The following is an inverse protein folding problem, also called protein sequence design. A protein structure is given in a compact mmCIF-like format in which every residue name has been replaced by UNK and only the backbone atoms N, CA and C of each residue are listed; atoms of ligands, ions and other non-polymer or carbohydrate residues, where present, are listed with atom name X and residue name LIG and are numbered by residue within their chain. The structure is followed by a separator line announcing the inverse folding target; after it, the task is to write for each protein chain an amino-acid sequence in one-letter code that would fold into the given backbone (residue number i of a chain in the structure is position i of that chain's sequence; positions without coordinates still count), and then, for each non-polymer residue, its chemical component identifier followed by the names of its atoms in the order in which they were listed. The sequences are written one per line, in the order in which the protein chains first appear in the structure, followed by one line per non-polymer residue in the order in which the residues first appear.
data_IF_448359457394
#
_entry.id   IF_448359457394
#
_cell.length_a   1.000
_cell.length_b   1.000
_cell.length_c   1.000
_cell.angle_alpha   90.00
_cell.angle_beta   90.00
_cell.angle_gamma   90.00
#
_symmetry.space_group_name_H-M   'P 1'
#
loop_
_entity.id
_entity.type
_entity.pdbx_description
1 polymer ?
#
# COMPACT_ATOMS: atom_id res chain seq x y z
N UNK A 1 -7.83 -13.00 -17.21
CA UNK A 1 -7.10 -14.03 -17.20
C UNK A 1 -7.90 -15.31 -17.83
N UNK A 2 -6.52 -15.81 -18.66
CA UNK A 2 -7.32 -16.97 -19.65
C UNK A 2 -6.38 -18.34 -19.09
N UNK A 3 -6.94 -19.17 -19.76
CA UNK A 3 -5.60 -20.70 -20.20
C UNK A 3 -4.48 -19.98 -21.18
N UNK A 4 -4.72 -18.97 -22.05
CA UNK A 4 -3.49 -18.81 -22.73
C UNK A 4 -2.82 -18.25 -21.72
N UNK A 5 -2.98 -17.32 -20.29
CA UNK A 5 -2.23 -16.92 -19.85
C UNK A 5 -1.22 -17.57 -18.69
N UNK A 6 -1.56 -18.81 -18.73
CA UNK A 6 -0.34 -19.91 -18.01
C UNK A 6 1.06 -19.49 -17.62
N UNK A 7 1.83 -19.09 -18.62
CA UNK A 7 3.31 -19.21 -19.02
C UNK A 7 3.05 -17.69 -17.42
N UNK A 8 2.59 -16.28 -18.03
CA UNK A 8 2.66 -15.47 -17.30
C UNK A 8 2.24 -15.54 -15.22
N UNK A 9 1.03 -16.65 -15.91
CA UNK A 9 0.63 -16.92 -13.78
C UNK A 9 2.03 -17.49 -13.55
N UNK A 10 2.91 -18.76 -14.27
CA UNK A 10 3.60 -19.14 -13.52
C UNK A 10 4.81 -18.14 -13.04
N UNK A 11 4.87 -17.07 -13.52
CA UNK A 11 5.90 -16.00 -12.93
C UNK A 11 5.37 -15.92 -11.61
N UNK A 12 4.26 -15.46 -11.10
CA UNK A 12 4.51 -15.92 -9.71
C UNK A 12 3.90 -17.11 -8.86
N UNK A 13 3.14 -17.89 -9.56
CA UNK A 13 2.88 -19.15 -9.10
C UNK A 13 3.84 -19.90 -8.35
N UNK A 14 5.08 -19.98 -9.28
CA UNK A 14 6.06 -20.19 -8.63
C UNK A 14 7.15 -20.21 -7.84
N UNK A 15 6.88 -18.79 -7.75
CA UNK A 15 7.80 -17.95 -6.26
C UNK A 15 7.33 -18.20 -5.17
N UNK A 16 8.23 -18.70 -4.29
CA UNK A 16 7.89 -19.31 -3.13
C UNK A 16 8.00 -18.07 -1.75
N UNK A 17 8.43 -16.75 -2.61
CA UNK A 17 8.04 -15.07 -1.67
C UNK A 17 6.90 -14.54 -1.64
N UNK A 18 6.32 -14.77 -3.26
CA UNK A 18 4.98 -14.68 -3.68
C UNK A 18 3.93 -15.20 -2.75
N UNK A 19 4.16 -16.92 -2.55
CA UNK A 19 3.57 -17.45 -2.04
C UNK A 19 3.48 -17.36 -0.53
N UNK A 20 4.32 -17.24 0.04
CA UNK A 20 4.52 -17.11 1.49
C UNK A 20 3.58 -16.56 2.06
N UNK A 21 2.51 -15.48 1.73
CA UNK A 21 1.47 -14.67 1.84
C UNK A 21 0.10 -14.96 1.11
N UNK A 22 0.43 -16.33 0.94
CA UNK A 22 -0.80 -16.68 0.22
C UNK A 22 -1.42 -17.79 0.98
N UNK A 23 -2.70 -18.36 0.91
CA UNK A 23 -3.02 -19.33 1.18
C UNK A 23 -2.82 -21.13 0.07
N UNK A 24 -2.30 -20.92 -0.80
CA UNK A 24 -2.13 -21.86 -1.92
C UNK A 24 -0.24 -21.72 -1.70
N UNK A 25 0.05 -23.34 -2.11
CA UNK A 25 1.28 -23.80 -2.37
C UNK A 25 2.38 -23.03 -3.64
N UNK A 26 3.36 -22.96 -3.80
CA UNK A 26 3.85 -22.67 -5.08
C UNK A 26 3.85 -23.64 -6.13
N UNK A 27 3.33 -23.73 -7.08
CA UNK A 27 3.34 -24.47 -8.43
C UNK A 27 4.61 -25.10 -8.71
N UNK A 28 4.31 -26.34 -8.88
CA UNK A 28 5.29 -27.25 -9.23
C UNK A 28 5.72 -27.22 -10.82
N UNK A 29 4.42 -27.47 -11.43
CA UNK A 29 4.06 -27.83 -12.84
C UNK A 29 2.99 -26.85 -13.34
N UNK A 30 3.09 -26.98 -14.56
CA UNK A 30 2.02 -25.99 -16.23
C UNK A 30 0.80 -26.73 -15.74
N UNK A 31 0.97 -28.13 -15.59
CA UNK A 31 -0.59 -28.83 -15.37
C UNK A 31 -1.45 -28.12 -13.92
N UNK A 32 -0.65 -28.01 -12.84
CA UNK A 32 -1.52 -27.61 -11.72
C UNK A 32 -1.67 -26.10 -11.90
N UNK A 33 -1.01 -25.09 -12.79
CA UNK A 33 -1.27 -23.77 -12.67
C UNK A 33 -2.58 -23.89 -13.59
N UNK A 34 -2.68 -24.98 -14.51
CA UNK A 34 -3.53 -25.29 -15.41
C UNK A 34 -4.99 -25.37 -14.52
N UNK A 35 -4.58 -26.14 -13.89
CA UNK A 35 -5.98 -26.57 -12.85
C UNK A 35 -6.30 -25.37 -12.11
N UNK A 36 -5.56 -24.82 -11.35
CA UNK A 36 -5.83 -23.74 -10.48
C UNK A 36 -6.33 -22.26 -11.49
N UNK A 37 -5.85 -21.91 -12.58
CA UNK A 37 -6.90 -21.10 -13.00
C UNK A 37 -8.10 -21.88 -13.35
N UNK A 38 -8.27 -23.33 -14.11
CA UNK A 38 -9.53 -23.52 -14.57
C UNK A 38 -10.32 -23.61 -13.65
N UNK A 39 -9.70 -24.02 -11.99
CA UNK A 39 -11.28 -24.44 -10.90
C UNK A 39 -11.04 -23.34 -10.26
N UNK A 40 -10.19 -22.38 -9.91
CA UNK A 40 -10.15 -21.20 -9.52
C UNK A 40 -10.11 -19.46 -9.54
N UNK A 41 -9.66 -19.44 -10.84
CA UNK A 41 -9.51 -18.09 -11.09
C UNK A 41 -10.75 -18.08 -12.24
N UNK A 42 -11.09 -18.78 -13.25
CA UNK A 42 -12.27 -18.70 -14.31
C UNK A 42 -13.51 -18.67 -13.90
N UNK A 43 -13.52 -19.67 -12.39
CA UNK A 43 -15.02 -19.72 -11.35
C UNK A 43 -15.07 -18.80 -10.78
N UNK A 44 -14.01 -17.80 -10.12
CA UNK A 44 -14.23 -17.01 -9.02
C UNK A 44 -15.07 -16.24 -9.92
N UNK A 45 -15.91 -15.67 -8.81
CA UNK A 45 -17.34 -14.60 -9.12
C UNK A 45 -16.81 -13.15 -9.59
N UNK A 46 -15.73 -12.80 -8.95
CA UNK A 46 -15.46 -11.38 -8.76
C UNK A 46 -13.60 -12.05 -8.71
N UNK A 47 -12.98 -12.01 -9.89
CA UNK A 47 -11.37 -11.75 -10.06
C UNK A 47 -11.18 -11.43 -11.47
N UNK A 48 -10.03 -10.46 -11.43
CA UNK A 48 -9.54 -9.49 -12.51
C UNK A 48 -8.16 -9.87 -12.97
N UNK A 49 -7.32 -9.61 -13.37
CA UNK A 49 -6.31 -10.07 -13.71
C UNK A 49 -5.54 -8.35 -13.81
N UNK A 50 -4.84 -8.33 -13.34
CA UNK A 50 -3.51 -6.74 -13.50
C UNK A 50 -2.86 -7.13 -13.96
N UNK A 51 -2.82 -6.28 -15.00
CA UNK A 51 -2.57 -6.09 -16.59
C UNK A 51 -1.55 -5.01 -17.07
N UNK A 52 -0.11 -4.97 -17.23
CA UNK A 52 0.49 -3.75 -17.84
C UNK A 52 -0.51 -3.46 -19.49
N UNK A 53 0.33 -1.99 -20.02
CA UNK A 53 -0.70 -1.65 -21.00
C UNK A 53 -0.59 -2.25 -22.08
N UNK A 54 0.56 -3.66 -22.14
CA UNK A 54 0.35 -4.85 -23.38
C UNK A 54 -0.53 -5.79 -23.36
N UNK A 55 -1.69 -5.57 -22.02
CA UNK A 55 -2.33 -6.27 -21.81
C UNK A 55 -2.08 -7.85 -20.91
N UNK A 56 -0.58 -7.87 -20.91
CA UNK A 56 0.02 -8.79 -19.95
C UNK A 56 -0.23 -8.84 -18.56
N UNK A 57 -0.70 -10.00 -17.80
CA UNK A 57 -1.10 -10.52 -16.58
C UNK A 57 0.34 -10.19 -15.94
N UNK A 58 0.53 -9.45 -14.47
CA UNK A 58 1.28 -9.83 -13.95
C UNK A 58 0.86 -9.94 -12.35
N UNK A 59 -0.14 -10.23 -12.28
CA UNK A 59 -1.22 -10.43 -11.03
C UNK A 59 -2.27 -10.45 -11.15
N UNK A 60 -3.61 -10.88 -10.42
CA UNK A 60 -4.77 -10.55 -10.22
C UNK A 60 -5.20 -10.17 -9.08
N UNK A 61 -6.65 -9.51 -9.13
CA UNK A 61 -7.25 -9.01 -7.72
C UNK A 61 -8.63 -9.81 -7.61
N UNK A 62 -9.23 -9.68 -7.00
CA UNK A 62 -10.27 -10.29 -6.04
C UNK A 62 -11.17 -10.16 -5.04
N UNK A 63 -12.49 -10.05 -5.18
CA UNK A 63 -12.86 -9.64 -4.16
C UNK A 63 -14.33 -11.11 -3.33
N UNK A 64 -13.64 -11.29 -2.28
CA UNK A 64 -14.38 -12.62 -1.60
C UNK A 64 -15.53 -11.79 -0.54
N UNK A 65 -16.75 -12.62 -0.76
CA UNK A 65 -18.30 -12.16 0.06
C UNK A 65 -17.84 -12.70 1.66
N UNK A 66 -17.80 -12.09 2.36
CA UNK A 66 -17.99 -12.00 3.71
C UNK A 66 -18.97 -12.08 4.45
N UNK A 67 -19.81 -11.55 4.21
CA UNK A 67 -21.50 -11.62 4.59
C UNK A 67 -21.95 -10.39 3.63
N UNK A 68 -23.66 -10.53 3.57
CA UNK A 68 -24.26 -9.19 2.89
C UNK A 68 -24.06 -7.82 2.37
N UNK A 69 -23.14 -7.41 3.70
CA UNK A 69 -22.56 -5.90 3.99
C UNK A 69 -21.20 -5.84 4.05
N UNK A 70 -20.29 -7.17 3.84
CA UNK A 70 -18.67 -6.97 4.02
C UNK A 70 -18.19 -8.05 2.59
N UNK A 71 -17.39 -6.81 1.92
CA UNK A 71 -16.54 -8.50 1.63
C UNK A 71 -15.07 -8.05 1.19
N UNK A 72 -14.24 -8.99 1.33
CA UNK A 72 -12.62 -9.07 1.17
C UNK A 72 -11.91 -8.76 0.19
N UNK A 73 -11.51 -7.79 0.30
CA UNK A 73 -9.94 -8.09 -1.21
C UNK A 73 -8.54 -8.63 -1.13
N UNK A 74 -8.19 -8.95 -1.75
CA UNK A 74 -7.37 -10.02 -2.08
C UNK A 74 -6.66 -10.00 -3.37
N UNK A 75 -5.34 -9.62 -3.21
CA UNK A 75 -4.43 -9.47 -4.82
C UNK A 75 -3.32 -9.92 -4.67
N UNK A 76 -2.27 -10.55 -5.53
CA UNK A 76 -1.06 -10.92 -5.89
C UNK A 76 -0.73 -10.25 -7.42
N UNK A 77 0.53 -10.25 -6.74
CA UNK A 77 2.01 -9.80 -8.06
C UNK A 77 2.96 -10.55 -8.04
N UNK A 78 3.51 -10.15 -9.43
CA UNK A 78 4.78 -11.21 -9.46
C UNK A 78 5.49 -10.23 -8.56
N UNK A 79 6.45 -11.08 -7.98
CA UNK A 79 7.71 -10.38 -7.40
C UNK A 79 8.71 -9.01 -7.95
N UNK A 80 8.97 -9.11 -9.24
CA UNK A 80 9.40 -8.39 -9.92
C UNK A 80 8.76 -7.26 -9.90
N UNK A 81 7.05 -6.95 -9.95
CA UNK A 81 6.41 -5.90 -10.01
C UNK A 81 6.01 -5.10 -8.43
N UNK A 82 6.65 -5.57 -7.64
CA UNK A 82 6.78 -4.88 -6.58
C UNK A 82 7.48 -3.82 -5.89
N UNK A 83 6.84 -3.05 -5.60
CA UNK A 83 7.60 -1.55 -5.16
C UNK A 83 6.97 -0.69 -6.38
N UNK A 84 6.48 -0.82 -7.15
CA UNK A 84 6.46 -0.16 -8.38
C UNK A 84 4.94 0.28 -8.49
N UNK A 85 4.01 0.52 -7.59
CA UNK A 85 2.89 0.94 -7.32
C UNK A 85 1.92 -0.22 -8.32
N UNK A 86 1.97 -0.73 -8.98
CA UNK A 86 0.76 -1.44 -9.41
C UNK A 86 -0.39 -2.14 -8.62
N UNK A 87 -0.03 -3.12 -7.63
CA UNK A 87 -0.92 -3.25 -6.41
C UNK A 87 -1.54 -2.05 -6.01
N UNK A 88 -1.17 -0.61 -5.83
CA UNK A 88 -1.73 0.60 -5.28
C UNK A 88 -2.83 1.10 -6.27
N UNK A 89 -2.78 1.21 -7.18
CA UNK A 89 -3.22 1.48 -8.78
C UNK A 89 -4.55 0.46 -8.56
N UNK A 90 -4.43 -0.91 -8.97
CA UNK A 90 -4.73 -1.71 -9.10
C UNK A 90 -6.04 -2.18 -8.16
N UNK A 91 -5.74 -1.91 -6.37
CA UNK A 91 -6.63 -1.58 -5.27
C UNK A 91 -7.21 -0.26 -5.21
N UNK A 92 -6.85 0.63 -5.86
CA UNK A 92 -7.58 1.87 -5.65
C UNK A 92 -8.34 2.20 -7.15
N UNK A 93 -7.94 1.12 -7.86
CA UNK A 93 -9.09 1.44 -8.63
C UNK A 93 -10.71 0.50 -8.58
N UNK A 94 -10.32 -0.39 -8.10
CA UNK A 94 -11.62 -1.78 -7.42
C UNK A 94 -12.08 -0.73 -6.57
N UNK A 95 -11.58 -0.53 -5.65
CA UNK A 95 -11.86 0.41 -4.42
C UNK A 95 -12.74 1.40 -4.58
N UNK A 96 -12.74 2.19 -5.58
CA UNK A 96 -13.23 3.10 -6.42
C UNK A 96 -14.67 2.84 -7.00
N UNK A 97 -15.07 1.71 -7.59
CA UNK A 97 -15.87 1.25 -8.57
C UNK A 97 -16.68 0.13 -7.79
N UNK A 98 -15.79 -0.19 -6.46
CA UNK A 98 -16.97 -1.71 -6.54
C UNK A 98 -17.86 -1.23 -5.52
N UNK A 99 -18.16 -0.27 -4.65
CA UNK A 99 -19.00 0.56 -4.03
C UNK A 99 -20.41 0.70 -4.96
N UNK A 100 -20.35 1.02 -6.25
CA UNK A 100 -21.01 1.17 -7.32
C UNK A 100 -21.67 0.47 -7.73
N UNK A 101 -20.65 -0.83 -7.91
CA UNK A 101 -20.59 -2.22 -8.63
C UNK A 101 -21.98 -3.06 -7.53
N UNK A 102 -21.60 -2.93 -6.27
CA UNK A 102 -22.31 -3.72 -5.10
C UNK A 102 -22.63 -2.57 -4.10
N UNK A 103 -23.72 -2.03 -4.95
CA UNK A 103 -24.45 -0.80 -3.40
C UNK A 103 -24.65 -0.99 -2.16
N UNK A 104 -24.96 -2.68 -1.92
CA UNK A 104 -25.25 -3.29 -0.89
C UNK A 104 -24.24 -3.56 0.66
N UNK A 105 -22.56 -3.45 -0.22
CA UNK A 105 -21.66 -3.36 0.47
C UNK A 105 -21.53 -2.03 1.44
N UNK A 106 -21.34 -2.17 2.47
CA UNK A 106 -21.40 -0.88 3.50
C UNK A 106 -19.52 -1.51 3.70
N UNK A 107 -19.08 -2.15 3.48
CA UNK A 107 -17.71 -2.41 3.96
C UNK A 107 -16.83 -3.19 3.26
N UNK A 108 -15.19 -2.55 2.61
CA UNK A 108 -14.17 -3.29 1.86
C UNK A 108 -13.39 -3.41 3.12
N UNK A 109 -13.16 -4.76 3.47
CA UNK A 109 -11.70 -5.26 4.14
C UNK A 109 -10.82 -6.01 3.70
N UNK A 110 -9.56 -6.30 4.81
CA UNK A 110 -8.77 -6.86 3.86
C UNK A 110 -7.83 -7.40 5.00
N UNK A 111 -7.80 -8.58 5.06
CA UNK A 111 -6.66 -9.12 5.86
C UNK A 111 -5.56 -9.39 5.65
N UNK A 112 -4.12 -9.16 6.63
CA UNK A 112 -3.30 -9.21 5.72
C UNK A 112 -2.01 -9.58 6.80
N UNK A 113 -1.07 -10.43 6.49
CA UNK A 113 -0.21 -10.98 7.24
C UNK A 113 0.67 -9.75 8.12
N UNK A 114 1.17 -10.16 9.68
CA UNK A 114 1.51 -8.97 10.39
C UNK A 114 3.35 -8.75 9.43
N UNK A 115 3.76 -9.69 8.33
CA UNK A 115 5.42 -9.90 8.19
C UNK A 115 4.66 -9.02 6.96
N UNK A 116 3.76 -8.88 6.28
CA UNK A 116 3.66 -8.59 4.76
C UNK A 116 3.34 -7.09 4.55
N UNK A 117 4.34 -6.13 5.62
CA UNK A 117 4.77 -4.79 5.26
C UNK A 117 4.25 -4.14 3.63
N UNK A 118 4.74 -4.68 2.99
CA UNK A 118 4.33 -4.46 0.99
C UNK A 118 2.82 -4.23 1.68
N UNK A 119 2.09 -4.81 1.41
CA UNK A 119 0.82 -5.00 1.21
C UNK A 119 -0.35 -4.52 2.17
N UNK A 120 0.22 -4.12 3.48
CA UNK A 120 -0.22 -3.31 4.55
C UNK A 120 0.14 -1.33 3.79
N UNK A 121 1.22 -1.18 3.61
CA UNK A 121 1.40 0.19 2.52
C UNK A 121 0.69 0.28 1.79
N UNK A 122 0.27 -0.88 0.62
CA UNK A 122 -0.51 -0.70 -0.16
C UNK A 122 -2.04 -0.37 0.24
N UNK A 123 -2.79 -0.73 1.35
CA UNK A 123 -3.68 -0.35 1.87
C UNK A 123 -3.59 0.96 2.16
N UNK A 124 -2.73 1.03 2.77
CA UNK A 124 -3.11 2.58 3.80
C UNK A 124 -2.89 3.54 2.41
N UNK A 125 -2.06 3.87 1.65
CA UNK A 125 -1.86 4.34 0.33
C UNK A 125 -3.12 4.68 -0.41
N UNK A 126 -3.87 3.28 -0.39
CA UNK A 126 -5.19 3.56 -1.57
C UNK A 126 -6.38 4.55 -0.41
N UNK A 127 -6.23 4.77 0.61
CA UNK A 127 -6.90 5.32 1.84
C UNK A 127 -7.63 3.93 3.18
N UNK A 128 -7.20 2.78 3.08
CA UNK A 128 -7.32 2.04 4.00
C UNK A 128 -7.51 2.22 5.77
N UNK A 129 -8.24 2.23 6.44
CA UNK A 129 -8.34 2.36 7.75
C UNK A 129 -7.68 0.86 8.34
N UNK A 130 -5.85 1.48 9.04
CA UNK A 130 -5.67 -0.24 9.96
C UNK A 130 -6.77 0.08 11.55
N UNK A 131 -7.07 -1.15 11.44
CA UNK A 131 -8.01 -1.09 12.45
C UNK A 131 -7.85 -2.19 13.91
N UNK A 132 -6.52 -2.75 13.62
CA UNK A 132 -5.89 -3.80 14.70
C UNK A 132 -5.57 -4.89 14.10
N UNK A 133 -4.55 -5.38 15.29
CA UNK A 133 -4.00 -6.97 15.07
C UNK A 133 -4.61 -8.42 15.91
N UNK A 134 -5.17 -9.07 14.91
CA UNK A 134 -5.79 -10.10 15.01
C UNK A 134 -4.88 -11.04 15.98
N UNK A 135 -4.70 -11.64 16.46
CA UNK A 135 -3.81 -12.23 17.04
C UNK A 135 -4.60 -13.72 17.07
N UNK A 136 -3.37 -15.04 16.54
CA UNK A 136 -3.93 -16.29 16.56
C UNK A 136 -5.05 -16.16 15.46
N UNK A 137 -5.08 -15.75 14.39
CA UNK A 137 -6.20 -15.33 13.68
C UNK A 137 -6.50 -16.46 12.75
N UNK A 138 -5.46 -17.02 12.03
CA UNK A 138 -5.67 -18.15 11.04
C UNK A 138 -4.77 -19.36 10.66
N UNK A 139 -5.05 -19.92 10.58
CA UNK A 139 -4.37 -21.04 10.19
C UNK A 139 -3.44 -20.90 8.72
N UNK A 140 -2.68 -20.61 8.44
CA UNK A 140 -2.40 -20.66 7.13
C UNK A 140 -1.00 -22.13 7.04
N UNK A 141 -1.01 -22.45 6.21
CA UNK A 141 0.15 -23.24 5.53
C UNK A 141 0.51 -24.28 6.72
N UNK A 142 -0.27 -24.08 7.64
CA UNK A 142 -0.24 -25.62 9.57
C UNK A 142 0.93 -24.45 10.17
N UNK A 143 0.33 -23.36 9.83
CA UNK A 143 1.14 -21.86 11.18
C UNK A 143 0.08 -21.32 11.61
N UNK A 144 0.11 -20.71 12.76
CA UNK A 144 -0.87 -19.87 12.89
C UNK A 144 -0.27 -18.92 13.15
N UNK A 145 -1.34 -17.73 12.69
CA UNK A 145 -0.49 -16.60 12.36
C UNK A 145 -1.54 -15.20 12.53
N UNK A 146 -0.74 -13.97 13.25
CA UNK A 146 -1.28 -12.91 13.07
C UNK A 146 -1.66 -12.20 11.45
N UNK A 147 -2.72 -11.44 12.05
CA UNK A 147 -3.05 -10.56 10.78
C UNK A 147 -3.66 -9.22 11.33
N UNK A 148 -3.32 -7.99 10.53
CA UNK A 148 -3.41 -6.72 10.51
C UNK A 148 -5.09 -6.79 9.59
N UNK A 149 -5.83 -6.14 10.12
CA UNK A 149 -7.21 -6.00 9.83
C UNK A 149 -6.98 -4.16 9.15
N UNK A 150 -7.71 -4.35 7.54
CA UNK A 150 -8.07 -3.27 7.10
C UNK A 150 -9.57 -3.44 7.01
N UNK A 151 -10.00 -1.63 6.72
CA UNK A 151 -11.12 -1.41 6.16
C UNK A 151 -11.35 -0.15 5.04
N UNK A 152 -12.33 -0.48 4.46
CA UNK A 152 -12.49 1.24 3.60
C UNK A 152 -14.08 1.19 3.61
N UNK A 153 -14.71 2.13 3.88
CA UNK A 153 -16.37 2.31 3.88
C UNK A 153 -16.64 3.53 3.00
N UNK A 154 -17.71 3.73 2.65
CA UNK A 154 -18.40 4.04 1.27
C UNK A 154 -17.98 5.20 1.49
N UNK A 155 -18.12 6.12 2.82
CA UNK A 155 -17.70 7.70 3.35
C UNK A 155 -16.13 7.62 2.89
N UNK A 156 -15.31 7.03 3.18
CA UNK A 156 -14.04 7.42 2.93
C UNK A 156 -13.12 7.78 2.08
N UNK A 157 -12.42 8.54 2.03
CA UNK A 157 -12.16 9.11 0.51
C UNK A 157 -10.99 8.74 0.40
N UNK A 158 -10.54 8.52 -1.26
CA UNK A 158 -9.77 8.19 -1.91
C UNK A 158 -8.54 9.00 -1.96
N UNK A 159 -7.19 8.32 -1.54
CA UNK A 159 -6.00 8.91 -1.01
C UNK A 159 -5.39 9.17 -2.51
N UNK A 160 -6.16 9.37 -3.88
CA UNK A 160 -5.60 10.14 -5.06
C UNK A 160 -4.20 10.31 -5.56
N UNK A 161 -3.49 10.98 -4.56
CA UNK A 161 -2.80 11.55 -4.73
C UNK A 161 -1.19 11.32 -3.68
N UNK A 162 -1.66 10.38 -2.88
CA UNK A 162 -0.75 10.16 -1.70
C UNK A 162 0.59 9.60 -2.61
N UNK A 163 1.55 9.62 -1.95
CA UNK A 163 2.72 8.95 -2.39
C UNK A 163 3.13 9.18 -3.62
N UNK A 164 2.66 10.01 -4.65
CA UNK A 164 2.77 10.00 -5.65
C UNK A 164 4.33 11.30 -6.04
N UNK A 165 4.75 11.76 -4.98
CA UNK A 165 5.82 12.17 -4.88
C UNK A 165 5.70 14.14 -4.74
N UNK A 166 4.24 14.48 -5.08
CA UNK A 166 3.90 15.75 -5.20
C UNK A 166 4.12 16.85 -3.83
N UNK A 167 4.03 16.28 -2.82
CA UNK A 167 4.69 16.64 -1.13
C UNK A 167 6.35 16.74 -1.60
N UNK A 168 6.84 15.97 -1.97
CA UNK A 168 8.41 15.67 -2.04
C UNK A 168 8.72 17.14 -2.94
N UNK A 169 7.92 16.88 -4.15
CA UNK A 169 8.37 18.35 -5.09
C UNK A 169 8.42 19.36 -4.87
N UNK A 170 7.00 19.62 -3.99
CA UNK A 170 6.73 20.73 -3.55
C UNK A 170 7.62 21.59 -2.61
N UNK A 171 7.74 20.87 -1.69
CA UNK A 171 8.90 20.91 -0.67
C UNK A 171 10.97 21.04 -1.12
N UNK A 172 10.81 20.20 -2.49
CA UNK A 172 12.16 20.35 -2.45
C UNK A 172 12.45 21.82 -3.87
N UNK A 173 10.98 22.51 -4.02
CA UNK A 173 10.77 23.50 -4.74
C UNK A 173 11.01 25.27 -4.17
N UNK A 174 10.06 24.43 -3.03
CA UNK A 174 10.14 25.81 -1.76
C UNK A 174 11.53 25.72 -1.36
N UNK A 175 12.12 24.88 -1.06
CA UNK A 175 13.36 24.82 -0.96
C UNK A 175 14.63 25.60 -1.46
N UNK A 176 14.47 24.78 -2.84
CA UNK A 176 15.17 25.71 -3.85
C UNK A 176 14.93 27.09 -3.70
N UNK A 177 14.05 27.66 -4.02
CA UNK A 177 13.18 28.88 -4.56
C UNK A 177 13.70 29.92 -2.99
N UNK A 178 13.46 29.53 -1.71
CA UNK A 178 13.62 30.45 -0.41
C UNK A 178 15.50 30.63 -0.36
N UNK A 179 16.35 29.34 -0.68
CA UNK A 179 17.58 29.89 -0.86
C UNK A 179 18.26 31.05 -1.66
N UNK A 180 17.56 30.50 -2.76
CA UNK A 180 17.51 31.81 -4.32
C UNK A 180 16.96 33.17 -3.54
N UNK A 181 16.15 33.01 -3.18
CA UNK A 181 15.59 34.26 -3.67
C UNK A 181 16.14 35.20 -1.92
N UNK A 182 16.07 34.54 -0.80
CA UNK A 182 16.45 34.88 0.43
C UNK A 182 18.27 34.38 1.07
N UNK A 183 18.72 34.70 0.18
CA UNK A 183 20.29 34.13 0.16
C UNK A 183 20.91 34.42 1.37
N UNK A 184 20.15 35.48 2.55
CA UNK A 184 20.99 35.64 3.83
C UNK A 184 20.14 34.53 5.25
N UNK A 185 19.66 33.50 4.47
CA UNK A 185 18.90 32.23 5.21
C UNK A 185 19.96 31.28 4.90
N UNK A 186 20.52 30.92 6.39
CA UNK A 186 21.24 30.01 6.64
C UNK A 186 20.97 28.76 7.18
N UNK A 187 19.76 28.88 7.38
CA UNK A 187 19.03 27.70 8.08
C UNK A 187 17.48 27.76 7.58
N UNK A 188 17.32 26.06 7.28
CA UNK A 188 15.49 25.86 7.15
C UNK A 188 15.48 25.15 8.81
N UNK A 189 14.39 25.43 9.44
CA UNK A 189 13.63 24.40 10.47
C UNK A 189 12.46 24.28 10.00
N UNK A 190 11.78 22.56 9.86
CA UNK A 190 10.69 22.42 9.92
C UNK A 190 10.28 21.04 11.12
N UNK A 191 9.27 21.07 11.52
CA UNK A 191 8.69 20.47 12.74
C UNK A 191 7.61 19.45 12.50
N UNK A 192 7.72 18.43 12.79
CA UNK A 192 6.85 16.83 12.16
C UNK A 192 6.43 16.67 13.38
N UNK A 193 4.63 16.52 13.62
CA UNK A 193 4.49 15.86 14.89
C UNK A 193 5.12 14.25 14.24
N UNK A 194 5.12 13.48 15.68
CA UNK A 194 5.99 12.33 15.11
C UNK A 194 5.31 11.09 15.28
N UNK A 195 3.64 11.40 15.45
CA UNK A 195 2.95 10.42 14.46
C UNK A 195 2.71 10.37 13.11
N UNK A 196 3.16 11.58 12.20
CA UNK A 196 3.41 12.03 11.01
C UNK A 196 4.85 11.30 10.13
N UNK A 197 4.51 10.11 10.15
CA UNK A 197 5.61 9.68 9.47
C UNK A 197 5.57 9.81 7.62
N UNK A 198 4.61 10.40 7.33
CA UNK A 198 4.66 10.45 5.95
C UNK A 198 5.18 11.95 6.06
N UNK A 199 4.81 12.59 6.42
CA UNK A 199 5.71 14.31 6.08
C UNK A 199 7.03 13.79 6.98
N UNK A 200 7.82 13.19 7.70
CA UNK A 200 8.75 13.23 8.08
C UNK A 200 9.60 11.97 6.94
N UNK A 201 8.97 11.35 5.88
CA UNK A 201 9.73 11.08 4.66
C UNK A 201 9.94 11.85 3.92
N UNK A 202 9.01 12.32 3.43
CA UNK A 202 9.03 13.67 2.24
C UNK A 202 10.26 14.58 2.90
N UNK A 203 10.46 14.93 4.24
CA UNK A 203 11.59 16.24 4.79
C UNK A 203 12.74 14.78 4.05
N UNK A 204 13.48 14.41 4.62
CA UNK A 204 14.53 13.54 4.34
C UNK A 204 14.85 12.83 2.99
N UNK A 205 13.31 12.67 2.22
CA UNK A 205 13.75 12.92 0.99
C UNK A 205 14.64 13.87 -0.16
N UNK A 206 13.49 15.05 0.48
CA UNK A 206 14.33 16.02 -0.03
C UNK A 206 15.63 16.16 0.21
N UNK A 207 16.15 15.74 1.35
CA UNK A 207 17.48 16.08 1.96
C UNK A 207 17.50 16.48 2.98
N UNK A 208 16.94 17.36 3.88
CA UNK A 208 16.58 17.32 5.36
C UNK A 208 17.42 16.46 6.42
N UNK A 209 18.17 17.05 7.22
CA UNK A 209 18.14 16.02 8.02
C UNK A 209 17.49 15.89 9.77
N UNK A 210 17.57 14.95 10.10
CA UNK A 210 16.57 14.71 11.15
C UNK A 210 17.47 15.42 12.57
N UNK A 211 17.29 16.22 13.27
CA UNK A 211 18.21 16.57 14.32
C UNK A 211 17.71 16.10 15.86
N UNK A 212 16.54 15.54 15.71
CA UNK A 212 16.10 15.35 17.14
C UNK A 212 14.06 14.91 17.55
N UNK A 213 13.80 15.26 18.39
CA UNK A 213 12.38 15.31 19.13
C UNK A 213 12.28 16.01 20.06
N UNK A 214 11.82 16.81 19.69
CA UNK A 214 11.21 18.26 21.11
C UNK A 214 9.88 17.22 21.71
N UNK A 215 10.24 17.17 22.81
CA UNK A 215 9.05 16.79 23.84
C UNK A 215 8.58 17.72 24.33
N UNK A 216 6.92 17.38 24.32
CA UNK A 216 5.95 18.23 24.91
C UNK A 216 5.94 19.71 24.58
N UNK A 217 6.27 19.75 23.09
CA UNK A 217 6.75 20.62 22.40
C UNK A 217 5.32 21.72 22.37
N UNK A 218 4.59 21.11 21.42
CA UNK A 218 3.26 22.41 21.52
C UNK A 218 2.00 21.67 21.65
N UNK A 219 0.92 22.09 21.81
CA UNK A 219 -0.50 22.10 22.16
C UNK A 219 -1.10 21.70 20.56
N UNK A 220 -1.60 20.54 20.18
CA UNK A 220 -2.58 21.19 18.85
C UNK A 220 -3.71 20.34 19.14
N UNK A 221 -4.54 20.64 18.62
CA UNK A 221 -6.55 20.28 18.93
C UNK A 221 -6.31 19.53 20.68
N UNK A 222 -5.73 20.76 21.40
CA UNK A 222 -6.20 20.12 22.70
C UNK A 222 -4.73 18.97 23.27
N UNK A 223 -4.35 18.46 22.69
CA UNK A 223 -2.84 17.48 22.95
C UNK A 223 -1.79 17.70 23.03
N UNK A 224 -1.21 17.48 23.98
CA UNK A 224 0.32 17.64 23.63
C UNK A 224 0.97 17.10 23.23
N UNK A 225 2.10 17.23 22.25
CA UNK A 225 2.82 16.46 21.00
C UNK A 225 4.21 16.70 21.49
N UNK A 226 4.68 15.79 20.83
CA UNK A 226 6.01 15.91 20.24
C UNK A 226 6.27 15.96 18.99
N UNK A 227 7.74 16.93 18.66
CA UNK A 227 7.85 16.79 17.23
C UNK A 227 9.08 16.82 17.20
N UNK A 228 9.48 16.19 15.92
CA UNK A 228 10.61 15.21 15.60
C UNK A 228 11.24 17.04 14.59
N UNK A 229 12.32 17.83 15.02
CA UNK A 229 12.91 18.45 14.41
C UNK A 229 13.78 18.13 13.25
N UNK A 230 13.36 18.95 12.06
CA UNK A 230 14.40 18.58 11.01
C UNK A 230 14.97 20.17 10.10
N UNK A 231 16.35 20.14 9.95
CA UNK A 231 16.72 21.21 9.80
C UNK A 231 17.56 20.40 7.44
N UNK A 232 17.76 22.02 7.40
CA UNK A 232 18.25 22.14 5.83
C UNK A 232 19.16 23.23 5.85
N UNK A 233 20.71 22.90 5.40
CA UNK A 233 20.98 24.13 5.10
C UNK A 233 21.78 24.59 3.78
N UNK A 234 21.83 25.36 2.99
CA UNK A 234 22.11 25.57 1.87
C UNK A 234 23.16 25.02 1.27
N UNK A 235 24.28 24.49 1.88
CA UNK A 235 25.34 23.32 1.24
C UNK A 235 25.16 22.02 1.17
N UNK A 236 23.38 21.77 1.79
CA UNK A 236 23.12 20.56 1.66
C UNK A 236 22.45 19.74 0.40
N UNK A 237 22.49 18.97 -0.09
CA UNK A 237 22.46 18.52 -1.42
C UNK A 237 20.83 18.35 -1.64
N UNK A 238 20.19 18.47 -2.54
CA UNK A 238 18.47 18.93 -2.95
C UNK A 238 18.52 17.13 -3.51
N UNK A 239 17.88 16.74 -2.87
CA UNK A 239 18.02 14.99 -3.21
C UNK A 239 16.45 14.83 -4.55
#
# INVERSE_FOLDING_TARGET
MTLSDVDHYMVWATDAKVAQFCSWEPCTSREEAITYITDSVLTHPWLRAICLEDDRPIGYILIMAVDDIRKEIGYVLARKYWGKGFATEAVRLVTAEIFKEMPEIERLEALVDVDNVGSQRVLEKVGFTREGVMRNFIIMKGSVRDMVMFSFLPSDPLKKYWGKGFATEAVRLVTAEIFKEMPEIERLEALVDVDNVGSQRVLEKVGFTREGVMRNFIIMKGSVRDMVMFSFLPSDPLK
#
